data_IF_604265021192
#
_entry.id   IF_604265021192
#
_cell.length_a   1.000
_cell.length_b   1.000
_cell.length_c   1.000
_cell.angle_alpha   90.00
_cell.angle_beta   90.00
_cell.angle_gamma   90.00
#
_symmetry.space_group_name_H-M   'P 1'
#
loop_
_entity.id
_entity.type
_entity.pdbx_description
1 polymer ?
#
# COMPACT_ATOMS: atom_id res chain seq x y z
N UNK A 1 18.14 10.41 1.52
CA UNK A 1 17.27 10.81 2.23
C UNK A 1 15.84 10.23 1.67
N UNK A 2 15.82 10.16 0.56
CA UNK A 2 14.03 10.12 -0.12
C UNK A 2 13.86 8.58 0.29
N UNK A 3 15.03 7.08 0.15
CA UNK A 3 14.67 5.96 0.42
C UNK A 3 13.82 6.06 2.15
N UNK A 4 13.87 7.13 3.10
CA UNK A 4 13.41 7.23 4.49
C UNK A 4 12.21 7.38 4.02
N UNK A 5 11.80 8.46 3.40
CA UNK A 5 10.41 9.10 2.41
C UNK A 5 9.71 8.16 1.79
N UNK A 6 9.67 7.62 1.40
CA UNK A 6 9.25 6.50 0.45
C UNK A 6 8.71 5.31 1.29
N UNK A 7 9.53 4.89 2.59
CA UNK A 7 9.32 3.72 3.54
C UNK A 7 8.61 4.41 4.42
N UNK A 8 8.57 6.01 4.92
CA UNK A 8 7.74 6.35 6.02
C UNK A 8 5.94 6.52 4.90
N UNK A 9 5.99 7.06 3.87
CA UNK A 9 5.13 7.08 2.92
C UNK A 9 3.90 5.58 2.84
N UNK A 10 4.77 4.50 2.72
CA UNK A 10 4.24 3.13 2.95
C UNK A 10 3.77 2.05 3.67
N UNK A 11 4.87 2.92 4.66
CA UNK A 11 3.85 2.32 6.26
C UNK A 11 2.59 3.19 6.74
N UNK A 12 2.63 4.46 6.43
CA UNK A 12 1.75 5.53 6.59
C UNK A 12 0.08 4.61 5.73
N UNK A 13 0.42 4.81 4.58
CA UNK A 13 -0.83 4.37 3.66
C UNK A 13 -0.46 2.74 3.89
N UNK A 14 -0.38 1.67 4.47
CA UNK A 14 -0.61 0.32 5.08
C UNK A 14 -1.39 0.53 5.95
N UNK A 15 -1.16 1.41 6.92
CA UNK A 15 -1.97 1.68 8.35
C UNK A 15 -3.32 1.90 8.15
N UNK A 16 -3.27 3.40 7.53
CA UNK A 16 -4.67 3.64 7.21
C UNK A 16 -5.30 2.65 6.49
N UNK A 17 -5.03 1.83 5.10
CA UNK A 17 -5.83 1.05 4.72
C UNK A 17 -6.33 -0.09 5.53
N UNK A 18 -4.94 -0.69 6.52
CA UNK A 18 -5.79 -1.64 7.05
C UNK A 18 -6.65 -1.19 8.18
N UNK A 19 -6.53 0.13 8.74
CA UNK A 19 -7.46 0.58 9.50
C UNK A 19 -8.89 0.91 8.75
N UNK A 20 -8.82 1.34 7.39
CA UNK A 20 -10.68 1.52 6.61
C UNK A 20 -10.69 0.36 6.34
N UNK A 21 -9.96 -0.90 6.27
CA UNK A 21 -10.81 -2.50 5.93
C UNK A 21 -11.32 -2.94 7.00
N UNK A 22 -10.33 -2.66 8.82
CA UNK A 22 -11.34 -3.20 9.88
C UNK A 22 -12.33 -2.37 10.13
N UNK A 23 -12.67 -1.45 9.54
CA UNK A 23 -14.09 -0.67 9.79
C UNK A 23 -15.39 -1.25 8.46
N UNK A 24 -14.38 -1.29 7.19
CA UNK A 24 -15.33 -2.18 7.06
C UNK A 24 -16.02 -3.67 6.63
N UNK A 25 -16.74 -3.85 6.50
CA UNK A 25 -17.46 -5.57 6.74
C UNK A 25 -17.10 -6.17 5.35
N UNK A 26 -15.66 -6.43 5.52
CA UNK A 26 -15.27 -7.09 4.92
C UNK A 26 -15.10 -9.00 4.98
N UNK A 27 -15.64 -9.81 4.40
CA UNK A 27 -15.81 -11.33 4.74
C UNK A 27 -14.87 -11.80 5.25
N UNK A 28 -15.11 -12.87 6.61
CA UNK A 28 -13.74 -13.47 7.15
C UNK A 28 -12.82 -14.05 6.41
N UNK A 29 -13.12 -14.37 5.11
CA UNK A 29 -12.04 -15.51 3.99
C UNK A 29 -11.12 -15.00 4.03
N UNK A 30 -11.12 -13.31 3.81
CA UNK A 30 -10.00 -12.38 2.98
C UNK A 30 -9.77 -11.57 3.96
N UNK A 31 -9.78 -11.71 5.40
CA UNK A 31 -9.41 -11.04 6.58
C UNK A 31 -7.46 -11.38 7.01
N UNK A 32 -7.28 -10.62 7.11
CA UNK A 32 -5.24 -10.44 8.04
C UNK A 32 -4.69 -10.68 6.83
N UNK A 33 -3.89 -11.97 6.41
CA UNK A 33 -2.83 -12.29 5.67
C UNK A 33 -3.48 -11.61 4.23
N UNK A 34 -4.39 -12.28 3.47
CA UNK A 34 -4.32 -12.36 2.68
C UNK A 34 -4.83 -10.83 2.37
N UNK A 35 -5.67 -10.03 2.64
CA UNK A 35 -6.02 -8.87 2.31
C UNK A 35 -4.74 -7.50 2.65
N UNK A 36 -3.96 -8.54 3.62
CA UNK A 36 -2.58 -7.62 3.82
C UNK A 36 -1.58 -7.60 2.44
N UNK A 37 -1.61 -8.98 1.71
CA UNK A 37 -0.80 -9.58 0.31
C UNK A 37 -1.07 -8.55 -0.25
N UNK A 38 -2.60 -8.69 -1.05
CA UNK A 38 -3.18 -7.43 -1.58
C UNK A 38 -2.92 -5.90 -2.04
N UNK A 39 -3.24 -5.73 -0.24
CA UNK A 39 -2.74 -4.23 0.13
C UNK A 39 -0.85 -4.17 -0.32
N UNK A 40 -0.06 -4.76 -0.24
CA UNK A 40 1.07 -4.93 -0.72
C UNK A 40 1.11 -4.53 -1.99
N UNK A 41 0.31 -5.51 -2.30
CA UNK A 41 0.71 -5.50 -4.51
C UNK A 41 0.08 -4.33 -4.74
N UNK A 42 -1.27 -3.89 -4.27
CA UNK A 42 -1.62 -2.43 -4.98
C UNK A 42 -0.24 -1.36 -4.31
N UNK A 43 0.16 -1.53 -2.89
CA UNK A 43 1.22 -0.34 -2.89
C UNK A 43 2.15 -0.36 -3.97
N UNK A 44 2.63 -1.51 -4.24
CA UNK A 44 3.77 -1.88 -4.82
C UNK A 44 3.42 -0.95 -6.38
N UNK A 45 2.68 -1.37 -7.10
CA UNK A 45 1.54 -0.82 -7.84
C UNK A 45 2.03 0.71 -8.14
N UNK A 46 1.16 1.18 -7.08
CA UNK A 46 1.43 2.92 -6.80
C UNK A 46 2.69 3.08 -6.75
N UNK A 47 3.99 2.57 -6.03
CA UNK A 47 5.00 2.98 -6.08
C UNK A 47 5.47 2.84 -7.79
N UNK A 48 5.69 1.89 -8.75
CA UNK A 48 5.73 2.13 -9.54
C UNK A 48 5.02 2.20 -10.68
N UNK A 49 4.02 3.15 -10.57
CA UNK A 49 3.38 4.67 -11.22
C UNK A 49 4.10 5.57 -10.83
N UNK A 50 4.51 5.87 -9.70
CA UNK A 50 5.40 7.22 -9.52
C UNK A 50 6.81 6.63 -10.11
N UNK A 51 7.45 5.89 -10.31
CA UNK A 51 8.69 4.83 -10.93
C UNK A 51 8.84 5.23 -12.67
N UNK A 52 7.80 5.63 -12.96
CA UNK A 52 7.64 6.49 -14.58
C UNK A 52 7.64 7.86 -14.46
N UNK A 53 7.43 8.39 -13.36
CA UNK A 53 7.48 9.94 -13.94
C UNK A 53 8.98 10.57 -13.39
N UNK A 54 10.01 9.92 -13.18
CA UNK A 54 11.17 10.13 -12.97
C UNK A 54 12.46 10.09 -14.57
N UNK A 55 11.29 9.72 -15.28
CA UNK A 55 11.95 9.63 -16.88
C UNK A 55 11.08 10.28 -17.90
N UNK A 56 11.49 11.87 -18.10
CA UNK A 56 11.56 11.80 -19.58
C UNK A 56 12.76 11.37 -20.07
N UNK A 57 12.63 11.16 -21.16
CA UNK A 57 13.59 10.86 -22.27
C UNK A 57 14.67 10.14 -21.78
#
# INVERSE_FOLDING_TARGET
LGGGLGFTLALVLMASLRERLQLANVPTLVQGTALSLILAGLLSLAFMGFGGMGGGE
#
